data_IF_476494228787
#
_entry.id   IF_476494228787
#
_cell.length_a   1.000
_cell.length_b   1.000
_cell.length_c   1.000
_cell.angle_alpha   90.00
_cell.angle_beta   90.00
_cell.angle_gamma   90.00
#
_symmetry.space_group_name_H-M   'P 1'
#
loop_
_entity.id
_entity.type
_entity.pdbx_description
1 polymer ?
#
# COMPACT_ATOMS: atom_id res chain seq x y z
N UNK A 1 16.44 29.37 2.26
CA UNK A 1 16.40 27.94 1.89
C UNK A 1 15.47 27.22 2.95
N UNK A 2 14.35 26.90 2.52
CA UNK A 2 13.64 25.65 4.03
C UNK A 2 13.68 24.66 4.32
N UNK A 3 14.48 24.36 5.28
CA UNK A 3 14.92 23.24 5.43
C UNK A 3 13.89 21.76 5.44
N UNK A 4 14.55 20.76 4.82
CA UNK A 4 13.33 20.02 4.43
C UNK A 4 13.07 18.78 5.27
N UNK A 5 11.86 17.88 5.29
CA UNK A 5 12.26 16.84 6.27
C UNK A 5 13.64 16.12 6.84
N UNK A 6 14.45 16.05 6.06
CA UNK A 6 15.98 15.07 5.99
C UNK A 6 16.95 16.34 6.96
N UNK A 7 16.60 17.19 7.23
CA UNK A 7 16.95 18.49 8.44
C UNK A 7 16.97 18.30 9.85
N UNK A 8 15.48 17.22 9.96
CA UNK A 8 14.89 17.18 11.41
C UNK A 8 15.58 15.56 11.45
N UNK A 9 16.25 15.02 11.25
CA UNK A 9 16.18 13.77 11.20
C UNK A 9 18.03 13.50 11.61
N UNK A 10 18.51 12.14 11.95
CA UNK A 10 20.34 12.70 12.76
C UNK A 10 20.92 11.77 11.36
N UNK A 11 20.16 11.08 10.41
CA UNK A 11 20.90 9.94 9.39
C UNK A 11 19.90 10.09 8.11
N UNK A 12 20.28 9.71 7.39
CA UNK A 12 19.47 9.25 6.20
C UNK A 12 18.94 7.97 5.94
N UNK A 13 17.46 8.18 6.01
CA UNK A 13 16.87 6.46 6.20
C UNK A 13 16.93 6.12 4.69
N UNK A 14 17.38 6.58 3.40
CA UNK A 14 16.51 6.49 2.35
C UNK A 14 17.49 5.16 1.82
N UNK A 15 18.68 4.79 2.28
CA UNK A 15 19.43 3.69 1.79
C UNK A 15 18.88 2.70 2.36
N UNK A 16 17.91 2.35 3.11
CA UNK A 16 17.12 1.45 4.27
C UNK A 16 15.72 1.14 3.24
N UNK A 17 14.85 2.48 3.26
CA UNK A 17 13.58 2.32 2.96
C UNK A 17 14.07 1.84 1.44
N UNK A 18 14.75 2.09 0.44
CA UNK A 18 14.65 2.30 -1.13
C UNK A 18 15.46 0.28 -0.91
N UNK A 19 15.84 -0.18 -0.34
CA UNK A 19 16.54 -1.60 -0.66
C UNK A 19 15.08 -2.24 -1.12
N UNK A 20 15.87 -3.15 -1.70
CA UNK A 20 14.46 -4.30 -2.21
C UNK A 20 14.71 -5.05 -1.27
N UNK A 21 13.33 -4.90 -0.82
CA UNK A 21 12.21 -6.51 0.13
C UNK A 21 11.64 -7.25 -0.75
N UNK A 22 11.96 -8.30 -0.35
CA UNK A 22 10.71 -9.14 -1.34
C UNK A 22 9.81 -9.50 -0.08
N UNK A 23 9.50 -9.38 1.13
CA UNK A 23 8.58 -9.53 2.02
C UNK A 23 7.34 -8.28 1.97
N UNK A 24 8.21 -6.76 2.21
CA UNK A 24 8.01 -5.75 2.01
C UNK A 24 8.06 -4.72 1.04
N UNK A 25 7.71 -5.24 -0.79
CA UNK A 25 7.87 -4.35 -2.01
C UNK A 25 7.16 -3.27 -1.40
N UNK A 26 6.12 -3.13 -0.72
CA UNK A 26 5.24 -1.83 -0.80
C UNK A 26 6.06 -0.27 -0.24
N UNK A 27 7.08 -0.61 0.83
CA UNK A 27 7.83 -0.15 1.48
C UNK A 27 8.53 0.86 0.38
N UNK A 28 9.73 0.23 -0.39
CA UNK A 28 10.44 0.85 -1.67
C UNK A 28 9.28 1.74 -2.13
N UNK A 29 8.16 1.19 -3.01
CA UNK A 29 7.34 2.30 -3.80
C UNK A 29 6.71 3.57 -3.13
N UNK A 30 6.04 3.02 -1.27
CA UNK A 30 6.02 4.36 -0.99
C UNK A 30 6.85 5.38 -0.46
N UNK A 31 8.26 5.03 -0.51
CA UNK A 31 9.26 5.86 -0.02
C UNK A 31 9.46 6.85 -1.57
N UNK A 32 9.38 6.00 -2.52
CA UNK A 32 9.97 6.68 -4.09
C UNK A 32 8.74 7.39 -4.21
N UNK A 33 7.24 7.42 -4.05
CA UNK A 33 6.21 8.15 -4.08
C UNK A 33 6.58 9.38 -3.30
N UNK A 34 6.39 9.33 -2.04
CA UNK A 34 5.68 10.16 -0.60
C UNK A 34 7.12 11.00 -0.40
N UNK A 35 8.52 10.39 -0.42
CA UNK A 35 9.31 10.88 0.01
C UNK A 35 10.22 11.27 -0.97
N UNK A 36 10.55 10.49 -2.03
CA UNK A 36 11.81 11.55 -3.10
C UNK A 36 10.52 12.19 -4.19
N UNK A 37 9.00 12.02 -4.12
CA UNK A 37 7.97 12.60 -4.89
C UNK A 37 8.22 12.13 -6.43
N UNK A 38 8.85 11.46 -6.95
CA UNK A 38 9.35 10.99 -8.03
C UNK A 38 7.81 10.85 -8.84
N UNK A 39 7.96 11.98 -10.16
CA UNK A 39 6.89 11.24 -11.23
C UNK A 39 6.46 10.36 -11.71
N UNK A 40 4.76 10.40 -11.95
CA UNK A 40 4.21 9.45 -11.85
C UNK A 40 4.65 8.49 -13.31
N UNK A 41 5.54 9.16 -14.03
CA UNK A 41 5.95 8.21 -15.16
C UNK A 41 7.38 7.99 -15.36
N UNK A 42 7.65 8.18 -13.85
CA UNK A 42 9.37 7.23 -13.78
C UNK A 42 9.34 6.16 -13.45
N UNK A 43 10.34 5.58 -14.53
CA UNK A 43 10.27 3.98 -14.87
C UNK A 43 10.71 3.49 -13.44
N UNK A 44 11.02 4.07 -12.84
CA UNK A 44 11.96 3.54 -11.08
C UNK A 44 10.57 3.27 -10.16
N UNK A 45 9.52 4.07 -9.72
CA UNK A 45 8.15 3.98 -9.69
C UNK A 45 7.02 3.17 -10.11
N UNK A 46 7.31 2.90 -11.68
CA UNK A 46 6.53 1.53 -11.87
C UNK A 46 7.01 0.62 -11.68
N UNK A 47 8.16 0.40 -11.51
CA UNK A 47 8.58 -0.72 -11.21
C UNK A 47 8.43 -1.27 -10.12
N UNK A 48 8.85 -0.20 -9.22
CA UNK A 48 8.27 -0.40 -7.77
C UNK A 48 7.00 -0.66 -7.19
N UNK A 49 5.93 0.27 -7.87
CA UNK A 49 4.49 -0.07 -8.22
C UNK A 49 4.15 -1.57 -8.26
N UNK A 50 4.55 -1.81 -9.65
CA UNK A 50 4.71 -3.31 -9.91
C UNK A 50 4.84 -4.10 -9.20
N UNK A 51 6.39 -4.25 -8.42
CA UNK A 51 6.57 -5.21 -7.33
C UNK A 51 5.89 -4.86 -6.04
N UNK A 52 5.46 -4.16 -5.87
CA UNK A 52 4.21 -4.14 -4.21
C UNK A 52 2.81 -4.73 -5.01
N UNK A 53 2.73 -4.95 -5.98
CA UNK A 53 1.34 -5.51 -6.82
C UNK A 53 1.90 -6.76 -7.02
N UNK A 54 3.22 -7.46 -6.83
CA UNK A 54 3.20 -8.65 -7.48
C UNK A 54 3.61 -9.61 -6.39
N UNK A 55 3.61 -9.18 -4.77
CA UNK A 55 4.09 -9.52 -3.53
C UNK A 55 3.60 -9.17 -2.63
N UNK A 56 3.81 -10.06 -1.27
CA UNK A 56 3.66 -8.94 -0.39
C UNK A 56 2.28 -8.72 0.55
N UNK A 57 2.18 -7.51 1.35
CA UNK A 57 0.90 -7.58 2.33
C UNK A 57 0.45 -6.95 1.28
N UNK A 58 -0.16 -6.34 0.25
CA UNK A 58 -1.18 -5.96 -1.13
C UNK A 58 -2.12 -7.28 -1.73
N UNK A 59 -0.56 -8.39 -1.95
CA UNK A 59 -1.37 -9.70 -2.76
C UNK A 59 -1.44 -10.01 -1.68
N UNK A 60 -1.16 -10.10 -0.20
CA UNK A 60 -1.77 -11.46 0.71
C UNK A 60 -3.21 -11.17 1.01
N UNK A 61 -3.44 -9.53 1.08
CA UNK A 61 -4.98 -9.29 1.77
C UNK A 61 -5.88 -8.97 0.39
N UNK A 62 -5.58 -8.92 -0.88
CA UNK A 62 -6.57 -9.52 -1.70
C UNK A 62 -6.59 -10.48 -2.26
N UNK A 63 -5.41 -11.33 -2.19
CA UNK A 63 -5.96 -13.03 -2.17
C UNK A 63 -7.10 -13.42 -0.97
N UNK A 64 -7.55 -12.59 0.16
CA UNK A 64 -8.46 -13.24 0.87
C UNK A 64 -9.76 -12.78 0.57
N UNK A 65 -9.63 -11.49 -0.37
CA UNK A 65 -11.04 -11.12 -1.07
C UNK A 65 -11.85 -11.96 -1.16
N UNK A 66 -13.53 -11.76 -1.17
CA UNK A 66 -14.54 -12.35 -1.17
C UNK A 66 -15.38 -11.93 -2.64
N UNK A 67 -15.46 -12.56 -3.89
CA UNK A 67 -16.07 -11.58 -4.71
C UNK A 67 -16.75 -10.29 -4.39
N UNK A 68 -17.66 -10.69 -3.38
CA UNK A 68 -18.45 -9.26 -3.59
C UNK A 68 -17.60 -8.18 -2.96
N UNK A 69 -16.54 -7.90 -2.51
CA UNK A 69 -14.89 -7.13 -2.17
C UNK A 69 -15.19 -6.87 -0.50
N UNK A 70 -15.79 -8.36 0.02
CA UNK A 70 -15.41 -8.35 1.45
C UNK A 70 -14.78 -9.05 2.25
N UNK A 71 -14.40 -9.10 2.96
CA UNK A 71 -13.05 -9.96 4.23
C UNK A 71 -14.21 -10.53 5.12
N UNK A 72 -13.83 -12.09 5.00
CA UNK A 72 -14.34 -12.93 6.21
C UNK A 72 -15.50 -13.17 6.29
N UNK A 73 -16.38 -11.99 6.49
CA UNK A 73 -18.36 -12.20 6.34
C UNK A 73 -18.68 -10.93 5.81
N UNK A 74 -20.18 -10.55 5.71
CA UNK A 74 -20.56 -9.82 5.15
C UNK A 74 -21.51 -8.95 6.08
N UNK A 75 -21.98 -7.84 5.85
CA UNK A 75 -21.90 -6.78 6.64
C UNK A 75 -21.21 -5.49 7.37
N UNK A 76 -21.60 -5.15 8.34
CA UNK A 76 -20.81 -3.18 8.12
C UNK A 76 -19.06 -3.62 8.29
N UNK A 77 -18.90 -5.05 8.44
CA UNK A 77 -17.01 -5.45 7.71
C UNK A 77 -15.88 -4.86 9.12
N UNK A 78 -16.40 -4.65 10.32
CA UNK A 78 -15.54 -3.93 11.21
C UNK A 78 -14.88 -5.10 12.34
N UNK A 79 -15.85 -6.17 12.39
CA UNK A 79 -15.35 -7.38 12.90
C UNK A 79 -15.25 -8.40 11.53
N UNK A 80 -14.72 -9.39 11.90
CA UNK A 80 -13.47 -9.52 13.47
C UNK A 80 -12.29 -8.55 13.11
N UNK A 81 -11.30 -8.02 14.29
CA UNK A 81 -10.75 -7.30 14.03
C UNK A 81 -9.60 -7.83 13.43
N UNK A 82 -8.91 -6.50 12.65
CA UNK A 82 -7.41 -7.01 12.13
C UNK A 82 -7.61 -8.01 10.64
N UNK A 83 -8.76 -8.12 10.29
CA UNK A 83 -9.10 -8.87 9.26
C UNK A 83 -10.86 -8.72 8.86
N UNK A 84 -11.18 -8.58 9.43
CA UNK A 84 -12.72 -7.59 8.94
C UNK A 84 -12.39 -6.56 7.67
N UNK A 85 -13.17 -6.44 6.51
CA UNK A 85 -13.22 -5.40 5.71
C UNK A 85 -12.73 -4.24 5.83
N UNK A 86 -13.04 -3.23 6.86
CA UNK A 86 -12.44 -2.18 7.32
C UNK A 86 -11.06 -2.83 7.59
N UNK A 87 -10.35 -3.00 8.31
CA UNK A 87 -8.92 -3.61 8.48
C UNK A 87 -8.36 -3.65 7.30
N UNK A 88 -9.02 -4.81 6.94
CA UNK A 88 -8.45 -5.21 5.39
C UNK A 88 -7.83 -3.61 4.58
N UNK A 89 -9.15 -2.98 4.25
CA UNK A 89 -8.93 -1.81 3.20
C UNK A 89 -8.53 -1.14 4.14
N UNK A 90 -7.94 -0.41 4.76
CA UNK A 90 -7.68 0.67 5.98
C UNK A 90 -5.65 -0.27 5.32
N UNK A 91 -5.68 -1.44 5.71
CA UNK A 91 -4.24 -1.91 5.86
C UNK A 91 -3.36 -1.90 4.17
N UNK A 92 -4.91 -1.97 2.99
CA UNK A 92 -4.32 -1.95 1.75
C UNK A 92 -4.08 -0.34 1.80
N UNK A 93 -5.03 0.51 2.06
CA UNK A 93 -4.29 2.18 2.01
C UNK A 93 -2.85 2.78 2.59
N UNK A 94 -2.92 2.00 3.72
CA UNK A 94 -1.68 2.12 4.22
C UNK A 94 -0.24 1.87 3.27
N UNK A 95 -0.99 0.44 2.82
CA UNK A 95 0.35 -0.43 1.67
C UNK A 95 0.35 0.71 0.49
N UNK A 96 -0.51 1.60 0.04
CA UNK A 96 -0.20 2.32 -0.64
C UNK A 96 -1.15 1.80 -1.79
N UNK A 97 -1.72 0.69 -1.66
CA UNK A 97 -2.77 0.34 -2.85
C UNK A 97 -3.94 1.28 -3.82
N UNK A 98 -3.40 1.51 -4.93
CA UNK A 98 -3.80 2.15 -5.90
C UNK A 98 -5.84 1.91 -6.36
N UNK A 99 -6.06 2.73 -6.25
CA UNK A 99 -7.56 2.63 -6.34
C UNK A 99 -7.97 2.23 -8.09
N UNK A 100 -7.09 2.38 -9.01
CA UNK A 100 -7.26 1.70 -10.02
C UNK A 100 -7.48 0.32 -10.41
N UNK A 101 -6.82 -0.23 -8.96
CA UNK A 101 -6.77 -1.76 -9.29
C UNK A 101 -8.47 -2.42 -8.73
N UNK A 102 -9.10 -3.29 -9.72
CA UNK A 102 -10.35 -3.54 -9.31
C UNK A 102 -10.83 -4.05 -8.48
N UNK A 103 -10.15 -5.26 -7.36
CA UNK A 103 -10.20 -5.56 -6.12
C UNK A 103 -10.33 -4.45 -4.94
N UNK A 104 -9.60 -3.55 -5.07
CA UNK A 104 -9.40 -1.82 -4.22
C UNK A 104 -10.74 -1.24 -4.12
N UNK A 105 -11.08 -0.75 -5.78
CA UNK A 105 -12.10 -0.72 -6.16
C UNK A 105 -13.46 -1.07 -5.58
N UNK A 106 -13.56 -2.41 -5.60
CA UNK A 106 -14.84 -3.37 -5.02
C UNK A 106 -14.93 -3.39 -3.54
N UNK A 107 -13.44 -3.06 -2.63
CA UNK A 107 -13.74 -3.27 -1.63
C UNK A 107 -14.02 -1.91 -0.90
N UNK A 108 -13.64 -0.63 -1.70
CA UNK A 108 -14.21 0.62 -1.21
C UNK A 108 -15.57 0.73 -1.43
N UNK A 109 -15.87 0.23 -2.73
CA UNK A 109 -17.63 0.36 -3.27
C UNK A 109 -18.42 -0.60 -1.81
N UNK A 110 -17.73 -1.85 -1.70
CA UNK A 110 -18.45 -2.74 -0.36
C UNK A 110 -18.94 -1.79 0.88
N UNK A 111 -18.30 -0.66 1.41
CA UNK A 111 -17.76 0.10 2.20
C UNK A 111 -18.46 1.52 2.32
N UNK A 112 -18.73 2.10 1.53
CA UNK A 112 -19.27 3.32 1.35
C UNK A 112 -20.73 3.09 1.16
#
# INVERSE_FOLDING_TARGET
MSGGWRDLIKNDPLPWLLEPDLENPAVRYLALRDLESLPQDSTELIQAKTRAFSGGTIVNILAKQRPDGYWVKPGGGYGPKFTGSVWSLTTLAQAGADRTEPKVLRAAEYIL
#
